data_IF_936088123390
#
_entry.id   IF_936088123390
#
_cell.length_a   1.000
_cell.length_b   1.000
_cell.length_c   1.000
_cell.angle_alpha   90.00
_cell.angle_beta   90.00
_cell.angle_gamma   90.00
#
_symmetry.space_group_name_H-M   'P 1'
#
loop_
_entity.id
_entity.type
_entity.pdbx_description
1 polymer ?
#
# COMPACT_ATOMS: atom_id res chain seq x y z
N UNK A 1 -14.58 -8.40 15.45
CA UNK A 1 -13.13 -7.92 14.53
C UNK A 1 -13.42 -8.05 12.93
N UNK A 2 -13.75 -7.60 11.91
CA UNK A 2 -14.08 -7.80 10.98
C UNK A 2 -12.60 -7.28 10.03
N UNK A 3 -12.14 -7.90 9.62
CA UNK A 3 -10.91 -7.84 8.56
C UNK A 3 -11.20 -7.28 7.12
N UNK A 4 -11.15 -5.89 7.64
CA UNK A 4 -10.77 -5.22 6.24
C UNK A 4 -10.42 -5.66 5.34
N UNK A 5 -11.08 -6.42 4.26
CA UNK A 5 -10.84 -7.74 3.01
C UNK A 5 -9.95 -6.06 2.60
N UNK A 6 -8.72 -5.32 1.97
CA UNK A 6 -8.29 -4.32 1.75
C UNK A 6 -8.09 -4.86 0.27
N UNK A 7 -8.62 -4.42 -1.01
CA UNK A 7 -8.75 -5.09 -2.03
C UNK A 7 -7.45 -4.72 -2.02
N UNK A 8 -6.20 -5.41 -2.96
CA UNK A 8 -4.88 -5.03 -3.48
C UNK A 8 -5.04 -5.60 -4.87
N UNK A 9 -4.73 -4.73 -5.45
CA UNK A 9 -4.46 -4.51 -7.14
C UNK A 9 -3.01 -4.81 -7.22
N UNK A 10 -2.44 -5.97 -7.94
CA UNK A 10 -1.33 -5.53 -8.28
C UNK A 10 -0.90 -5.56 -9.60
N UNK A 11 0.16 -4.43 -10.11
CA UNK A 11 0.25 -4.22 -11.60
C UNK A 11 1.88 -4.73 -11.40
N UNK A 12 2.38 -5.25 -12.93
CA UNK A 12 3.69 -5.95 -13.08
C UNK A 12 3.68 -4.47 -14.09
N UNK A 13 5.01 -3.75 -13.71
CA UNK A 13 5.42 -2.43 -14.06
C UNK A 13 6.98 -3.09 -14.89
N UNK A 14 7.19 -2.72 -16.17
CA UNK A 14 9.13 -3.05 -16.83
C UNK A 14 9.00 -1.28 -17.13
N UNK A 15 10.32 -0.93 -16.34
CA UNK A 15 10.70 0.50 -16.84
C UNK A 15 11.28 0.41 -18.22
N UNK A 16 11.54 1.54 -18.79
CA UNK A 16 12.56 1.73 -19.96
C UNK A 16 14.08 1.44 -19.98
N UNK A 17 14.73 0.93 -18.65
CA UNK A 17 16.10 0.47 -18.50
C UNK A 17 15.67 -0.84 -18.10
N UNK A 18 14.66 -1.66 -18.24
CA UNK A 18 14.59 -2.92 -18.39
C UNK A 18 14.37 -3.35 -16.16
N UNK A 19 14.55 -2.34 -15.91
CA UNK A 19 13.18 -3.25 -14.35
C UNK A 19 12.37 -3.21 -14.04
N UNK A 20 11.82 -4.85 -13.44
CA UNK A 20 10.39 -5.01 -13.76
C UNK A 20 10.57 -4.63 -11.94
N UNK A 21 8.91 -3.82 -11.56
CA UNK A 21 8.27 -3.41 -10.13
C UNK A 21 7.40 -4.39 -10.24
N UNK A 22 6.96 -4.70 -9.54
CA UNK A 22 5.58 -4.84 -9.13
C UNK A 22 5.05 -4.01 -7.87
N UNK A 23 3.98 -3.16 -8.82
CA UNK A 23 2.79 -2.25 -7.69
C UNK A 23 1.91 -3.01 -7.39
N UNK A 24 1.42 -2.28 -6.03
CA UNK A 24 0.55 -3.01 -5.28
C UNK A 24 -0.69 -1.81 -5.04
N UNK A 25 -1.67 -1.09 -5.59
CA UNK A 25 -2.72 -0.30 -5.16
C UNK A 25 -3.17 -1.18 -4.02
N UNK A 26 -3.39 -0.88 -2.78
CA UNK A 26 -3.94 -0.75 -1.47
C UNK A 26 -5.25 0.38 -1.10
N UNK A 27 -6.73 -0.20 -1.68
CA UNK A 27 -7.74 0.30 -1.48
C UNK A 27 -8.29 0.01 0.05
N UNK A 28 -8.54 1.42 0.29
CA UNK A 28 -9.31 1.28 1.73
C UNK A 28 -8.25 0.76 3.14
N UNK A 29 -7.42 1.60 3.41
CA UNK A 29 -6.97 1.42 4.59
C UNK A 29 -7.46 2.56 5.98
N UNK A 30 -8.20 1.29 6.69
CA UNK A 30 -8.52 1.65 8.19
C UNK A 30 -7.58 2.30 9.29
N UNK A 31 -7.24 3.05 9.74
CA UNK A 31 -6.72 3.18 11.00
C UNK A 31 -7.21 3.41 11.93
N UNK A 32 -6.63 3.56 13.09
CA UNK A 32 -7.33 4.03 14.34
C UNK A 32 -7.37 5.34 14.82
N UNK A 33 -5.94 6.47 14.23
CA UNK A 33 -6.32 7.40 14.39
C UNK A 33 -5.45 7.91 13.12
N UNK A 34 -5.47 9.60 12.84
CA UNK A 34 -4.53 10.33 12.14
C UNK A 34 -3.10 10.18 13.23
N UNK A 35 -2.76 9.81 14.04
CA UNK A 35 -1.15 9.60 14.38
C UNK A 35 -1.01 8.23 14.03
N UNK A 36 -1.76 7.38 14.10
CA UNK A 36 -1.19 6.45 13.38
C UNK A 36 -0.89 6.17 11.95
N UNK A 37 -1.79 6.68 11.32
CA UNK A 37 -1.33 7.51 9.68
C UNK A 37 0.02 7.72 9.71
N UNK A 38 0.33 8.54 10.41
CA UNK A 38 1.72 9.29 10.32
C UNK A 38 2.78 8.25 10.69
N UNK A 39 2.29 7.35 11.35
CA UNK A 39 3.41 6.75 12.05
C UNK A 39 4.10 5.47 11.10
N UNK A 40 2.62 4.94 10.30
CA UNK A 40 3.12 4.12 9.11
C UNK A 40 3.84 5.01 8.18
N UNK A 41 3.99 6.02 8.03
CA UNK A 41 4.43 6.79 6.82
C UNK A 41 5.78 7.46 6.76
N UNK A 42 6.08 7.71 8.29
CA UNK A 42 7.44 8.24 9.17
C UNK A 42 8.13 6.98 9.31
N UNK A 43 8.28 5.93 9.17
CA UNK A 43 9.24 4.53 10.05
C UNK A 43 10.36 5.01 10.22
N UNK A 44 10.57 5.41 11.60
CA UNK A 44 11.81 6.18 12.24
C UNK A 44 12.53 4.36 12.06
#
# INVERSE_FOLDING_TARGET
MQTSDALVTARIVRTDDGQTFTEYEVGGVAVSSTDALEAMFNPR
#
